data_IF_791874618690
#
_entry.id   IF_791874618690
#
_cell.length_a   1.000
_cell.length_b   1.000
_cell.length_c   1.000
_cell.angle_alpha   90.00
_cell.angle_beta   90.00
_cell.angle_gamma   90.00
#
_symmetry.space_group_name_H-M   'P 1'
#
loop_
_entity.id
_entity.type
_entity.pdbx_description
1 polymer ?
#
# COMPACT_ATOMS: atom_id res chain seq x y z
N UNK A 1 15.14 -47.28 8.24
CA UNK A 1 13.68 -46.91 7.74
C UNK A 1 13.42 -45.54 8.35
N UNK A 2 13.97 -43.94 8.08
CA UNK A 2 14.12 -43.37 8.85
C UNK A 2 13.10 -43.02 7.85
N UNK A 3 11.66 -42.08 8.25
CA UNK A 3 10.90 -41.11 7.91
C UNK A 3 11.06 -39.78 7.58
N UNK A 4 10.54 -39.61 6.43
CA UNK A 4 10.51 -38.03 5.90
C UNK A 4 10.02 -37.58 6.02
N UNK A 5 9.86 -36.71 7.13
CA UNK A 5 9.54 -35.50 7.69
C UNK A 5 8.73 -34.86 6.52
N UNK A 6 7.32 -35.00 6.05
CA UNK A 6 6.58 -34.07 5.18
C UNK A 6 6.98 -32.17 5.67
N UNK A 7 7.33 -31.90 4.79
CA UNK A 7 7.46 -30.45 5.23
C UNK A 7 5.76 -30.00 4.59
N UNK A 8 5.09 -28.83 5.77
CA UNK A 8 3.76 -28.65 5.44
C UNK A 8 3.92 -27.61 4.00
N UNK A 9 2.88 -27.01 3.90
CA UNK A 9 2.78 -26.08 2.59
C UNK A 9 4.18 -24.61 2.87
N UNK A 10 4.74 -24.65 4.07
CA UNK A 10 5.27 -23.68 4.16
C UNK A 10 6.73 -24.57 4.63
N UNK A 11 7.69 -23.99 3.77
CA UNK A 11 9.31 -24.67 3.82
C UNK A 11 9.46 -24.40 5.24
N UNK A 12 10.62 -25.17 5.91
CA UNK A 12 11.40 -25.18 7.44
C UNK A 12 11.43 -24.03 7.94
N UNK A 13 11.92 -22.85 7.40
CA UNK A 13 12.08 -21.76 8.18
C UNK A 13 11.46 -20.83 6.75
N UNK A 14 10.46 -19.62 6.99
CA UNK A 14 9.96 -18.66 6.07
C UNK A 14 10.38 -17.44 6.86
N UNK A 15 11.57 -17.33 7.89
CA UNK A 15 11.83 -16.04 8.15
C UNK A 15 13.16 -16.08 8.20
N UNK A 16 13.80 -17.06 7.26
CA UNK A 16 15.20 -17.14 6.87
C UNK A 16 15.49 -15.94 5.58
N UNK A 17 14.78 -15.70 4.82
CA UNK A 17 14.92 -14.40 4.01
C UNK A 17 14.91 -12.75 5.01
N UNK A 18 14.75 -11.75 3.97
CA UNK A 18 14.34 -10.40 4.21
C UNK A 18 12.50 -10.43 4.31
N UNK A 19 11.58 -11.28 5.25
CA UNK A 19 10.15 -11.07 5.51
C UNK A 19 9.60 -10.23 5.55
N UNK A 20 10.51 -9.48 5.81
CA UNK A 20 9.66 -7.55 6.40
C UNK A 20 9.75 -7.42 5.08
N UNK A 21 10.50 -7.33 3.80
CA UNK A 21 10.57 -6.72 2.65
C UNK A 21 8.85 -7.16 1.79
N UNK A 22 8.53 -5.66 1.65
CA UNK A 22 7.20 -5.58 0.70
C UNK A 22 7.65 -6.21 -0.63
N UNK A 23 6.90 -7.18 -0.86
CA UNK A 23 7.13 -8.18 -1.97
C UNK A 23 7.00 -6.96 -3.48
N UNK A 24 6.30 -5.93 -3.53
CA UNK A 24 6.27 -4.83 -4.34
C UNK A 24 7.29 -4.02 -3.99
N UNK A 25 8.38 -3.94 -3.16
CA UNK A 25 9.15 -3.04 -3.16
C UNK A 25 8.56 -1.60 -1.93
N UNK A 26 9.08 -0.66 -1.58
CA UNK A 26 9.19 0.77 -1.20
C UNK A 26 8.38 1.38 -2.28
N UNK A 27 6.89 2.16 -1.54
CA UNK A 27 6.68 3.51 -2.06
C UNK A 27 7.96 4.44 -2.72
N UNK A 28 7.59 4.84 -4.03
CA UNK A 28 8.92 6.11 -4.50
C UNK A 28 8.02 7.17 -3.89
N UNK A 29 8.93 8.56 -3.94
CA UNK A 29 8.30 9.82 -4.11
C UNK A 29 7.65 10.09 -5.93
N UNK A 30 6.17 10.47 -5.65
CA UNK A 30 6.04 10.50 -6.90
C UNK A 30 4.67 12.24 -6.76
N UNK A 31 4.99 12.68 -8.30
CA UNK A 31 3.79 13.74 -8.04
C UNK A 31 2.17 13.12 -7.83
N UNK A 32 1.79 14.41 -6.84
CA UNK A 32 0.39 14.41 -6.97
C UNK A 32 -0.77 14.96 -8.08
N UNK A 33 -0.55 13.98 -9.19
CA UNK A 33 -1.14 14.25 -10.46
C UNK A 33 -2.58 13.92 -10.17
N UNK A 34 -3.95 14.55 -10.70
CA UNK A 34 -4.64 14.22 -11.06
C UNK A 34 -5.17 12.93 -11.45
N UNK A 35 -5.71 12.54 -11.19
CA UNK A 35 -6.76 10.85 -12.25
C UNK A 35 -5.70 9.77 -11.21
N UNK A 36 -4.24 10.22 -10.31
CA UNK A 36 -3.93 8.95 -9.94
C UNK A 36 -4.77 8.43 -8.85
N UNK A 37 -4.51 7.27 -8.72
CA UNK A 37 -5.43 6.53 -7.07
C UNK A 37 -3.98 6.49 -6.14
N UNK A 38 -4.55 6.58 -5.31
CA UNK A 38 -3.55 6.46 -3.97
C UNK A 38 -3.97 5.90 -2.86
N UNK A 39 -3.70 5.34 -1.83
CA UNK A 39 -3.89 5.30 -0.30
C UNK A 39 -3.23 5.54 0.58
N UNK A 40 -4.08 5.96 1.16
CA UNK A 40 -3.22 7.14 2.88
C UNK A 40 -3.02 6.00 3.88
N UNK A 41 -2.05 5.76 4.40
CA UNK A 41 -1.63 4.47 4.67
C UNK A 41 -1.89 4.32 5.99
N UNK A 42 -2.40 5.82 6.70
CA UNK A 42 -2.94 5.52 8.21
C UNK A 42 -4.36 5.30 8.46
N UNK A 43 -5.25 5.70 7.47
CA UNK A 43 -6.53 5.78 7.61
C UNK A 43 -7.07 4.23 6.78
N UNK A 44 -5.91 3.69 5.50
CA UNK A 44 -6.44 2.77 4.54
C UNK A 44 -7.58 3.52 3.84
N UNK A 45 -7.81 4.69 3.60
CA UNK A 45 -8.74 5.46 2.57
C UNK A 45 -7.95 5.02 1.16
N UNK A 46 -8.63 4.97 0.31
CA UNK A 46 -8.21 4.74 -0.81
C UNK A 46 -9.32 5.60 -2.29
N UNK A 47 -8.40 6.48 -2.69
CA UNK A 47 -9.23 6.97 -3.43
C UNK A 47 -8.06 7.41 -4.93
N UNK A 48 -8.78 8.45 -5.78
CA UNK A 48 -8.20 8.86 -7.13
C UNK A 48 -8.02 10.88 -6.05
N UNK A 49 -7.37 11.05 -6.46
CA UNK A 49 -6.46 12.84 -6.48
C UNK A 49 -7.61 12.99 -7.68
N UNK A 50 -8.70 13.89 -6.64
CA UNK A 50 -9.72 15.29 -7.80
C UNK A 50 -9.23 16.58 -7.75
N UNK A 51 -8.28 16.86 -6.57
CA UNK A 51 -7.83 18.07 -6.63
C UNK A 51 -6.40 18.22 -5.48
N UNK A 52 -5.39 19.25 -5.71
CA UNK A 52 -4.52 19.35 -5.21
C UNK A 52 -4.45 21.05 -4.58
N UNK A 53 -4.51 21.17 -3.46
CA UNK A 53 -4.69 22.36 -2.92
C UNK A 53 -2.69 22.85 -2.01
N UNK A 54 -2.08 23.60 -3.48
CA UNK A 54 -0.77 23.81 -3.15
C UNK A 54 -0.39 24.25 -1.98
N UNK A 55 -0.89 25.60 -1.77
CA UNK A 55 -0.83 26.25 -0.59
C UNK A 55 -0.33 25.77 0.66
N UNK A 56 -1.49 24.75 0.93
CA UNK A 56 -2.00 24.13 2.13
C UNK A 56 -1.60 22.88 2.29
N UNK A 57 -0.75 22.36 1.15
CA UNK A 57 -0.18 20.92 1.48
C UNK A 57 -1.25 19.50 1.37
N UNK A 58 -2.31 20.40 0.90
CA UNK A 58 -3.59 18.86 1.10
C UNK A 58 -3.84 18.59 -0.33
N UNK A 59 -4.06 16.77 -0.07
CA UNK A 59 -4.93 16.56 -1.56
C UNK A 59 -6.51 16.20 -1.24
N UNK A 60 -7.29 15.93 -2.40
CA UNK A 60 -8.47 15.43 -1.87
C UNK A 60 -9.03 14.41 -2.80
N UNK A 61 -9.36 13.42 -1.95
CA UNK A 61 -9.11 11.57 -2.73
C UNK A 61 -10.63 11.73 -2.50
N UNK A 62 -11.15 11.05 -3.97
CA UNK A 62 -12.90 10.56 -4.06
C UNK A 62 -12.48 9.41 -4.27
N UNK A 63 -13.45 8.25 -3.10
CA UNK A 63 -13.64 6.91 -3.16
C UNK A 63 -14.39 6.36 -4.48
N UNK A 64 -14.17 4.94 -4.41
CA UNK A 64 -15.61 4.53 -5.28
C UNK A 64 -16.83 4.62 -5.12
N UNK A 65 -16.97 5.10 -3.85
CA UNK A 65 -18.58 5.64 -3.83
C UNK A 65 -18.73 6.65 -3.88
N UNK A 66 -18.19 7.40 -4.22
CA UNK A 66 -18.52 9.09 -4.59
C UNK A 66 -17.78 10.12 -3.15
N UNK A 67 -17.39 9.21 -2.65
CA UNK A 67 -17.27 10.22 -1.40
C UNK A 67 -15.47 10.84 -1.16
N UNK A 68 -15.73 12.24 -0.62
CA UNK A 68 -14.40 13.03 -1.38
C UNK A 68 -13.83 13.10 0.90
N UNK A 69 -12.51 13.40 0.60
CA UNK A 69 -11.55 13.53 2.15
C UNK A 69 -10.76 14.11 1.41
N UNK A 70 -10.54 15.28 2.40
CA UNK A 70 -8.99 15.96 2.71
C UNK A 70 -7.51 15.07 3.34
N UNK A 71 -6.49 14.83 2.76
CA UNK A 71 -5.04 14.59 3.39
C UNK A 71 -4.08 15.50 3.31
N UNK A 72 -3.54 15.83 4.42
CA UNK A 72 -2.39 16.26 4.11
C UNK A 72 -1.05 15.66 3.19
#
# INVERSE_FOLDING_TARGET
>A
MAEARHPGRYGQDVLAGDWKAPPRGRSTEAPADLGIVVEEVTSGWVGEVVRVERDLGMVMLEDRHLRRKSFP
#
